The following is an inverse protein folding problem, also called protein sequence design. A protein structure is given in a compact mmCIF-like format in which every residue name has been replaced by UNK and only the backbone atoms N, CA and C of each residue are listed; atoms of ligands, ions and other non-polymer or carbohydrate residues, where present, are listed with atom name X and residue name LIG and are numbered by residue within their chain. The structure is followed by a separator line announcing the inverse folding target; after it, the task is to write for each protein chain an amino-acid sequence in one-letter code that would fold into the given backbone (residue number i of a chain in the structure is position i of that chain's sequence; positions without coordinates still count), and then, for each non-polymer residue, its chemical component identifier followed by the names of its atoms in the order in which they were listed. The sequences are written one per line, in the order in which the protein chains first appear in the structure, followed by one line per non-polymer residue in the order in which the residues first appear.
data_IF_334083144689
#
_entry.id   IF_334083144689
#
_cell.length_a   1.000
_cell.length_b   1.000
_cell.length_c   1.000
_cell.angle_alpha   90.00
_cell.angle_beta   90.00
_cell.angle_gamma   90.00
#
_symmetry.space_group_name_H-M   'P 1'
#
loop_
_entity.id
_entity.type
_entity.pdbx_description
1 polymer ?
#
# COMPACT_ATOMS: atom_id res chain seq x y z
N UNK A 1 2.54 -8.83 -11.72
CA UNK A 1 1.70 -7.79 -12.49
C UNK A 1 2.08 -6.72 -11.41
N UNK A 2 2.14 -5.44 -11.81
CA UNK A 2 2.24 -3.89 -11.29
C UNK A 2 1.01 -2.99 -11.82
N UNK A 3 1.03 -1.32 -11.03
CA UNK A 3 0.52 -0.68 -11.56
C UNK A 3 1.32 0.37 -10.62
N UNK A 4 1.23 1.38 -11.27
CA UNK A 4 1.37 3.53 -11.33
C UNK A 4 0.22 3.97 -10.80
N UNK A 5 0.57 4.51 -9.88
CA UNK A 5 -0.90 5.15 -9.21
C UNK A 5 0.09 6.69 -8.76
N UNK A 6 -0.91 8.32 -9.89
CA UNK A 6 -0.37 9.44 -10.21
C UNK A 6 -1.30 10.15 -9.00
N UNK A 7 -0.47 10.80 -8.33
CA UNK A 7 -1.05 11.69 -7.12
C UNK A 7 -0.35 13.51 -7.84
N UNK A 8 -0.15 13.82 -8.90
CA UNK A 8 0.15 15.24 -9.82
C UNK A 8 -0.69 16.19 -9.32
N UNK A 9 -2.02 15.83 -8.79
CA UNK A 9 -3.05 16.69 -8.38
C UNK A 9 -3.58 16.90 -7.00
N UNK A 10 -2.97 16.09 -6.25
CA UNK A 10 -3.08 15.84 -5.09
C UNK A 10 -2.45 16.67 -3.59
N UNK A 11 -2.94 17.05 -2.63
CA UNK A 11 -2.12 17.87 -1.98
C UNK A 11 -0.89 17.21 -1.43
N UNK A 12 -0.80 15.84 -1.36
CA UNK A 12 0.00 14.99 -0.72
C UNK A 12 0.67 14.36 -1.57
N UNK A 13 2.40 14.15 -1.24
CA UNK A 13 3.19 13.55 -2.26
C UNK A 13 3.49 11.54 -1.93
N UNK A 14 4.31 11.58 -2.78
CA UNK A 14 4.63 9.83 -2.68
C UNK A 14 5.09 9.65 -1.70
N UNK A 15 6.07 10.12 -1.14
CA UNK A 15 6.83 10.21 0.15
C UNK A 15 5.98 10.23 1.68
N UNK A 16 4.87 10.94 1.61
CA UNK A 16 3.90 11.21 2.56
C UNK A 16 2.63 9.85 2.15
N UNK A 17 2.19 9.45 0.55
CA UNK A 17 1.56 8.17 0.57
C UNK A 17 2.19 6.59 1.46
N UNK A 18 3.65 6.99 0.68
CA UNK A 18 4.56 5.64 1.46
C UNK A 18 4.73 5.51 2.91
N UNK A 19 4.27 6.80 3.28
CA UNK A 19 4.55 6.71 5.00
C UNK A 19 3.36 6.53 5.58
N UNK A 20 2.29 6.87 5.19
CA UNK A 20 0.74 6.71 5.56
C UNK A 20 0.34 5.41 5.56
N UNK A 21 0.77 5.03 4.04
CA UNK A 21 0.20 3.30 3.93
C UNK A 21 1.53 2.01 4.59
N UNK A 22 2.76 2.42 4.82
CA UNK A 22 3.35 2.09 5.84
C UNK A 22 2.76 1.60 7.37
N UNK A 23 2.60 2.80 7.59
CA UNK A 23 1.79 2.99 9.54
C UNK A 23 0.47 2.50 9.39
N UNK A 24 0.09 1.94 7.80
CA UNK A 24 -1.78 0.69 7.83
C UNK A 24 -1.22 -0.25 7.84
N UNK A 25 0.02 -0.63 7.67
CA UNK A 25 0.91 -1.95 7.42
C UNK A 25 0.72 -2.28 5.81
N UNK A 26 0.76 -1.57 5.14
CA UNK A 26 0.99 -1.58 4.22
C UNK A 26 2.24 -1.16 3.01
N UNK A 27 3.08 -2.14 2.09
CA UNK A 27 4.33 -1.83 2.00
C UNK A 27 4.28 -1.50 0.58
N UNK A 28 4.49 -0.36 0.45
CA UNK A 28 4.34 0.29 -1.28
C UNK A 28 5.98 0.95 -1.77
N UNK A 29 5.90 1.66 -2.88
CA UNK A 29 6.92 2.46 -3.26
C UNK A 29 7.03 3.51 -3.58
N UNK A 30 7.11 4.71 -3.24
CA UNK A 30 7.02 5.88 -4.21
C UNK A 30 8.01 5.64 -5.35
N UNK A 31 7.17 6.67 -6.23
CA UNK A 31 7.88 6.09 -7.47
C UNK A 31 7.30 8.00 -8.40
N UNK A 32 8.33 8.30 -9.31
CA UNK A 32 7.87 9.08 -10.08
C UNK A 32 7.39 9.00 -10.85
N UNK A 33 6.33 9.44 -11.56
CA UNK A 33 5.33 9.59 -12.58
C UNK A 33 5.30 10.41 -13.83
N UNK A 34 4.80 10.00 -15.27
CA UNK A 34 4.96 11.40 -15.73
C UNK A 34 4.28 12.81 -15.87
N UNK A 35 4.90 13.54 -15.89
CA UNK A 35 4.73 15.03 -15.83
C UNK A 35 5.48 15.39 -14.28
N UNK A 36 6.35 14.61 -13.28
CA UNK A 36 6.51 14.77 -12.34
C UNK A 36 7.15 16.54 -12.41
N UNK A 37 6.44 16.74 -11.40
CA UNK A 37 7.22 18.45 -10.77
C UNK A 37 7.69 18.13 -9.33
N UNK A 38 7.94 16.83 -8.17
CA UNK A 38 8.14 17.13 -7.37
C UNK A 38 9.58 16.51 -7.41
N UNK A 39 10.34 16.44 -6.26
CA UNK A 39 11.72 15.77 -6.52
C UNK A 39 11.90 14.45 -6.40
N UNK A 40 12.71 13.78 -7.20
CA UNK A 40 12.90 12.07 -6.94
C UNK A 40 12.67 11.70 -5.63
N UNK A 41 13.16 12.02 -4.75
CA UNK A 41 13.28 11.69 -2.89
C UNK A 41 11.85 11.71 -2.25
N UNK A 42 10.93 13.06 -3.04
CA UNK A 42 9.45 12.86 -2.58
C UNK A 42 8.39 12.62 -3.33
N UNK A 43 8.48 12.62 -4.87
CA UNK A 43 7.85 11.91 -5.99
C UNK A 43 6.36 12.27 -5.84
N UNK A 44 5.36 12.04 -6.71
CA UNK A 44 4.06 11.89 -6.67
C UNK A 44 3.31 11.08 -7.55
N UNK A 45 3.61 9.62 -6.83
CA UNK A 45 3.14 8.55 -6.49
C UNK A 45 3.87 6.83 -6.27
N UNK A 46 3.08 6.48 -6.57
CA UNK A 46 3.19 5.27 -5.88
C UNK A 46 3.11 3.31 -6.74
N UNK A 47 4.01 2.55 -6.75
CA UNK A 47 4.44 1.62 -7.07
C UNK A 47 3.51 0.53 -6.41
N UNK A 48 2.50 0.13 -7.23
CA UNK A 48 2.02 -1.67 -6.21
C UNK A 48 2.01 -2.72 -7.41
N UNK A 49 2.15 -3.98 -6.68
CA UNK A 49 2.30 -5.13 -7.25
C UNK A 49 1.22 -6.25 -6.83
N UNK A 50 1.47 -6.84 -7.28
CA UNK A 50 0.27 -8.47 -6.98
C UNK A 50 1.30 -9.51 -6.95
N UNK A 51 2.57 -9.78 -7.21
CA UNK A 51 3.06 -10.78 -7.26
C UNK A 51 3.63 -11.35 -6.01
N UNK A 52 4.09 -10.88 -5.02
CA UNK A 52 3.77 -11.00 -3.22
C UNK A 52 2.42 -11.75 -2.92
N UNK A 53 1.51 -11.42 -2.56
CA UNK A 53 0.24 -11.47 -2.05
C UNK A 53 -0.22 -12.68 -3.08
N UNK A 54 -0.36 -12.63 -4.62
CA UNK A 54 -0.47 -13.93 -5.39
C UNK A 54 0.25 -15.37 -4.81
N UNK A 55 1.11 -15.30 -4.66
CA UNK A 55 2.06 -16.06 -4.39
C UNK A 55 1.88 -16.90 -3.12
N UNK A 56 1.34 -16.33 -2.19
CA UNK A 56 0.55 -16.56 -0.57
C UNK A 56 -0.95 -16.98 -1.32
N UNK A 57 -1.30 -16.88 -1.93
CA UNK A 57 -2.37 -17.36 -2.49
C UNK A 57 -3.99 -16.51 -2.33
N UNK A 58 -3.69 -15.22 -2.21
CA UNK A 58 -4.77 -13.85 -2.54
C UNK A 58 -5.06 -14.18 -3.70
N UNK A 59 -6.68 -13.72 -3.98
CA UNK A 59 -7.29 -13.29 -5.16
C UNK A 59 -7.83 -12.40 -5.48
N UNK A 60 -8.94 -12.24 -6.00
CA UNK A 60 -9.21 -10.95 -6.90
C UNK A 60 -10.23 -10.02 -5.55
N UNK A 61 -10.74 -11.08 -4.52
CA UNK A 61 -11.60 -10.71 -3.49
C UNK A 61 -11.21 -9.74 -2.28
N UNK A 62 -9.41 -10.29 -2.36
CA UNK A 62 -8.73 -9.89 -1.00
C UNK A 62 -8.11 -8.54 -1.73
N UNK A 63 -7.98 -8.35 -3.00
CA UNK A 63 -7.41 -7.44 -3.52
C UNK A 63 -8.02 -6.09 -3.51
N UNK A 64 -9.30 -6.48 -4.33
CA UNK A 64 -10.33 -5.78 -3.52
C UNK A 64 -10.62 -4.64 -2.59
N UNK A 65 -10.10 -5.59 -1.38
CA UNK A 65 -10.37 -5.71 0.15
C UNK A 65 -9.13 -4.55 0.27
N UNK A 66 -8.05 -4.89 -0.01
CA UNK A 66 -6.77 -3.99 0.03
C UNK A 66 -7.08 -2.62 -0.64
N UNK A 67 -7.17 -2.72 -1.70
CA UNK A 67 -7.16 -1.33 -2.98
C UNK A 67 -8.40 -0.31 -2.07
N UNK A 68 -9.39 -0.84 -1.23
CA UNK A 68 -10.56 0.24 -0.85
C UNK A 68 -9.32 0.62 0.40
N UNK A 69 -8.88 -0.13 1.38
CA UNK A 69 -8.39 0.28 2.38
C UNK A 69 -6.86 1.41 2.04
N UNK A 70 -6.52 0.87 1.08
CA UNK A 70 -5.37 2.19 -0.04
C UNK A 70 -5.75 3.30 -0.06
N UNK A 71 -7.11 3.24 -0.68
CA UNK A 71 -8.01 4.56 -1.06
C UNK A 71 -8.56 4.93 0.46
N UNK A 72 -8.67 4.41 1.67
CA UNK A 72 -9.31 5.19 2.90
C UNK A 72 -8.19 5.59 3.34
N UNK A 73 -7.18 5.35 3.85
CA UNK A 73 -5.83 5.69 4.56
C UNK A 73 -5.57 7.06 3.26
N UNK A 74 -5.46 6.65 1.94
CA UNK A 74 -5.12 7.75 1.02
C UNK A 74 -5.80 9.29 1.07
N UNK A 75 -7.24 9.00 1.59
CA UNK A 75 -8.39 10.39 1.71
C UNK A 75 -8.14 10.17 3.04
N UNK A 76 -7.56 9.94 4.02
CA UNK A 76 -7.44 10.23 5.19
C UNK A 76 -5.82 10.46 5.58
N UNK A 77 -5.08 10.56 5.35
CA UNK A 77 -3.78 10.41 5.22
C UNK A 77 -3.48 11.28 6.51
N UNK A 78 -3.62 12.07 7.06
CA UNK A 78 -3.00 12.28 8.79
C UNK A 78 -3.82 11.52 9.83
N UNK A 79 -5.06 10.67 9.23
CA UNK A 79 -5.37 10.19 10.53
C UNK A 79 -4.72 8.67 10.86
N UNK A 80 -4.05 8.66 12.15
CA UNK A 80 -3.35 7.92 12.25
C UNK A 80 -4.15 6.59 13.24
N UNK A 81 -5.47 7.28 13.79
CA UNK A 81 -6.07 6.17 14.63
C UNK A 81 -6.65 5.35 13.35
N UNK A 82 -7.11 6.00 12.14
CA UNK A 82 -7.82 5.03 11.00
C UNK A 82 -6.58 4.46 10.45
N UNK A 83 -4.97 4.57 10.73
CA UNK A 83 -4.40 3.74 9.75
C UNK A 83 -3.89 2.26 10.57
N UNK A 84 -4.15 2.71 12.24
CA UNK A 84 -3.71 1.37 13.42
C UNK A 84 -4.50 0.58 12.91
N UNK A 85 -5.91 1.48 12.87
CA UNK A 85 -7.34 0.16 12.52
C UNK A 85 -7.43 -0.48 11.53
N UNK A 86 -6.87 0.03 10.42
CA UNK A 86 -6.24 -0.54 9.10
C UNK A 86 -5.24 -1.56 9.34
N UNK A 87 -4.65 -1.33 9.96
CA UNK A 87 -3.33 -2.12 10.10
C UNK A 87 -3.65 -3.62 10.77
N UNK A 88 -4.61 -3.38 11.88
CA UNK A 88 -4.95 -4.74 12.85
C UNK A 88 -5.80 -5.78 11.59
N UNK A 89 -6.70 -4.78 11.28
CA UNK A 89 -7.28 -5.14 10.03
C UNK A 89 -6.82 -6.70 8.95
N UNK A 90 -5.81 -5.79 8.84
CA UNK A 90 -4.89 -6.41 7.05
C UNK A 90 -4.00 -7.51 8.07
N UNK A 91 -3.54 -7.35 9.39
CA UNK A 91 -2.58 -8.49 10.37
C UNK A 91 -3.89 -9.42 9.78
N UNK A 92 -5.15 -9.28 10.52
CA UNK A 92 -5.57 -10.50 10.47
C UNK A 92 -6.20 -10.89 8.93
N UNK A 93 -6.47 -10.28 8.09
CA UNK A 93 -6.59 -11.11 6.85
C UNK A 93 -5.04 -11.62 6.33
N UNK A 94 -4.09 -11.23 6.72
CA UNK A 94 -2.78 -11.60 6.46
C UNK A 94 -2.67 -12.66 6.87
N UNK A 95 -2.87 -13.46 8.09
CA UNK A 95 -3.58 -14.56 8.80
C UNK A 95 -3.49 -15.58 8.70
N UNK A 96 -4.91 -15.08 7.43
CA UNK A 96 -5.24 -16.75 6.80
C UNK A 96 -4.21 -16.84 5.57
N UNK A 97 -3.23 -16.75 5.26
CA UNK A 97 -2.22 -16.77 3.87
C UNK A 97 -1.43 -17.29 4.51
N UNK A 98 -0.53 -17.97 5.18
CA UNK A 98 0.37 -18.83 5.77
C UNK A 98 1.32 -19.02 4.82
N UNK A 99 2.55 -18.63 4.50
CA UNK A 99 3.48 -19.10 3.67
C UNK A 99 4.55 -20.26 4.05
N UNK A 100 5.18 -20.05 5.56
CA UNK A 100 6.00 -20.78 5.78
C UNK A 100 5.13 -21.29 7.50
N UNK A 101 5.13 -22.60 7.46
CA UNK A 101 4.28 -23.15 8.76
C UNK A 101 5.60 -23.54 9.42
N UNK A 102 6.92 -23.68 9.42
CA UNK A 102 8.19 -23.84 9.78
C UNK A 102 9.79 -23.09 9.23
N UNK A 103 10.31 -23.04 10.02
CA UNK A 103 11.66 -22.95 9.49
C UNK A 103 12.43 -23.59 8.38
N UNK A 104 12.49 -22.93 7.57
CA UNK A 104 12.96 -23.40 5.85
C UNK A 104 14.44 -23.28 6.37
N UNK A 105 15.00 -23.24 7.41
CA UNK A 105 16.81 -22.83 8.21
C UNK A 105 16.67 -24.01 9.55
#
# INVERSE_FOLDING_TARGET
HLVLVSFLNKPFSGKDADAALGDAGITVNKNTVPGETRSPFVTSGIRIGSPALTARGMKEKEFEYIANKICDVLDNIEDKELHKKINKELEELASKFVIYSSSTY
#
